data_IF_182845702187
#
_entry.id   IF_182845702187
#
_cell.length_a   1.000
_cell.length_b   1.000
_cell.length_c   1.000
_cell.angle_alpha   90.00
_cell.angle_beta   90.00
_cell.angle_gamma   90.00
#
_symmetry.space_group_name_H-M   'P 1'
#
loop_
_entity.id
_entity.type
_entity.pdbx_description
1 polymer ?
#
# COMPACT_ATOMS: atom_id res chain seq x y z
N UNK A 1 75.02 14.79 24.75
CA UNK A 1 74.41 13.63 24.06
C UNK A 1 73.20 13.37 23.27
N UNK A 2 73.16 13.75 22.10
CA UNK A 2 73.52 13.04 20.53
C UNK A 2 72.06 12.40 21.08
N UNK A 3 71.77 12.72 19.50
CA UNK A 3 71.39 13.23 18.21
C UNK A 3 70.11 13.00 17.63
N UNK A 4 69.48 13.49 16.55
CA UNK A 4 70.16 14.95 15.62
C UNK A 4 68.66 14.19 14.89
N UNK A 5 68.10 15.76 14.87
CA UNK A 5 68.10 16.68 13.30
C UNK A 5 66.80 15.77 12.45
N UNK A 6 65.32 16.50 12.12
CA UNK A 6 65.61 17.81 11.14
C UNK A 6 64.87 16.90 10.26
N UNK A 7 63.79 17.59 9.19
CA UNK A 7 63.63 18.45 7.99
C UNK A 7 62.04 18.52 7.83
N UNK A 8 61.57 19.70 8.20
CA UNK A 8 61.00 20.71 7.16
C UNK A 8 59.90 20.16 6.08
N UNK A 9 59.32 20.70 5.39
CA UNK A 9 58.60 21.50 5.74
C UNK A 9 57.33 22.18 4.23
N UNK A 10 56.28 22.69 4.11
CA UNK A 10 55.50 23.25 3.28
C UNK A 10 54.01 22.98 3.28
N UNK A 11 52.95 23.53 4.37
CA UNK A 11 52.40 24.71 3.41
C UNK A 11 51.95 24.54 1.86
N UNK A 12 50.86 24.39 1.69
CA UNK A 12 49.37 24.72 1.14
C UNK A 12 48.62 24.22 0.28
N UNK A 13 46.89 24.56 0.42
CA UNK A 13 46.26 24.86 -0.36
C UNK A 13 45.83 23.35 -1.23
N UNK A 14 44.87 23.02 -1.03
CA UNK A 14 44.12 22.15 -1.94
C UNK A 14 42.97 21.78 -1.89
N UNK A 15 42.05 22.76 -2.50
CA UNK A 15 40.37 22.18 -2.25
C UNK A 15 40.12 21.23 -3.45
N UNK A 16 40.02 19.78 -2.90
CA UNK A 16 39.77 18.46 -3.53
C UNK A 16 38.13 18.04 -3.04
N UNK A 17 37.62 18.32 -3.70
CA UNK A 17 36.19 17.35 -3.60
C UNK A 17 36.57 15.71 -3.10
N UNK A 18 35.90 15.17 -2.37
CA UNK A 18 35.79 14.14 -1.80
C UNK A 18 34.85 13.21 -3.29
N UNK A 19 35.68 12.87 -4.42
CA UNK A 19 35.33 12.60 -5.37
C UNK A 19 34.70 11.22 -4.53
N UNK A 20 33.74 10.63 -4.89
CA UNK A 20 33.36 9.57 -5.37
C UNK A 20 33.61 9.19 -6.91
N UNK A 21 34.73 8.25 -6.49
CA UNK A 21 35.46 7.46 -8.40
C UNK A 21 33.94 6.88 -8.37
N UNK A 22 33.35 7.26 -9.97
CA UNK A 22 32.71 6.33 -10.36
C UNK A 22 33.40 4.82 -10.48
N UNK A 23 33.12 3.81 -9.37
CA UNK A 23 33.37 2.38 -10.02
C UNK A 23 32.70 2.30 -10.82
N UNK A 24 33.08 1.57 -12.00
CA UNK A 24 32.97 1.11 -13.95
C UNK A 24 30.95 0.62 -12.84
N UNK A 25 30.03 0.96 -13.57
CA UNK A 25 29.14 0.41 -13.71
C UNK A 25 29.45 -1.04 -14.07
N UNK A 26 29.30 -2.16 -13.30
CA UNK A 26 29.22 -3.32 -13.94
C UNK A 26 28.03 -3.74 -14.33
N UNK A 27 27.94 -3.17 -15.52
CA UNK A 27 26.82 -3.45 -16.37
C UNK A 27 26.26 -4.33 -16.28
N UNK A 28 25.06 -4.18 -15.17
CA UNK A 28 23.80 -5.04 -14.86
C UNK A 28 22.96 -4.84 -16.51
N UNK A 29 23.82 -5.66 -17.59
CA UNK A 29 23.00 -5.83 -18.98
C UNK A 29 22.27 -6.97 -18.16
N UNK A 30 20.76 -6.51 -17.78
CA UNK A 30 19.53 -7.44 -18.11
C UNK A 30 19.80 -7.74 -19.71
N UNK A 31 20.40 -8.66 -19.76
CA UNK A 31 20.60 -9.07 -21.18
C UNK A 31 19.21 -9.89 -21.65
N UNK A 32 18.72 -9.84 -22.26
CA UNK A 32 17.90 -10.24 -23.15
C UNK A 32 16.62 -11.56 -23.28
N UNK A 33 15.74 -10.21 -23.45
CA UNK A 33 14.12 -10.97 -24.52
C UNK A 33 13.57 -10.97 -22.97
N UNK A 34 12.79 -9.81 -22.56
CA UNK A 34 11.57 -9.62 -22.07
C UNK A 34 11.00 -9.77 -23.26
N UNK A 35 10.38 -11.11 -23.07
CA UNK A 35 8.55 -11.30 -23.84
C UNK A 35 8.24 -10.39 -23.30
N UNK A 36 7.27 -9.16 -23.69
CA UNK A 36 6.57 -8.33 -22.82
C UNK A 36 5.39 -8.90 -22.09
N UNK A 37 5.46 -9.94 -20.87
CA UNK A 37 4.39 -10.38 -20.35
C UNK A 37 3.55 -9.17 -19.36
N UNK A 38 2.57 -8.89 -20.27
CA UNK A 38 1.26 -8.39 -19.40
C UNK A 38 1.14 -8.95 -18.50
N UNK A 39 0.50 -8.25 -17.33
CA UNK A 39 -0.46 -9.20 -16.56
C UNK A 39 -1.84 -9.56 -17.50
N UNK A 40 -3.02 -10.85 -17.60
CA UNK A 40 -4.03 -10.69 -18.15
C UNK A 40 -4.64 -9.84 -18.17
N UNK A 41 -5.43 -9.01 -18.98
CA UNK A 41 -6.85 -7.92 -18.81
C UNK A 41 -7.40 -8.64 -18.18
N UNK A 42 -8.53 -7.72 -17.29
CA UNK A 42 -9.12 -7.70 -16.44
C UNK A 42 -10.81 -8.46 -17.45
N UNK A 43 -10.29 -8.57 -18.50
CA UNK A 43 -11.38 -9.44 -18.87
C UNK A 43 -11.27 -10.52 -19.54
N UNK A 44 -9.67 -11.52 -19.15
CA UNK A 44 -9.64 -12.76 -19.31
C UNK A 44 -9.64 -13.43 -18.44
N UNK A 45 -9.94 -12.77 -16.55
CA UNK A 45 -10.25 -13.22 -15.66
C UNK A 45 -11.69 -13.04 -15.56
N UNK A 46 -12.49 -13.71 -16.06
CA UNK A 46 -14.16 -13.92 -15.97
C UNK A 46 -14.66 -14.52 -15.13
N UNK A 47 -13.75 -15.66 -14.39
CA UNK A 47 -14.59 -16.22 -13.12
C UNK A 47 -14.73 -15.87 -12.45
N UNK A 48 -15.99 -15.14 -11.38
CA UNK A 48 -16.55 -14.95 -10.37
C UNK A 48 -16.53 -16.37 -9.69
N UNK A 49 -16.17 -16.48 -8.37
CA UNK A 49 -15.83 -17.29 -7.31
C UNK A 49 -16.48 -16.86 -6.08
N UNK A 50 -17.16 -17.90 -5.35
CA UNK A 50 -17.33 -18.27 -3.88
C UNK A 50 -16.59 -18.88 -2.87
N UNK A 51 -15.99 -18.22 -1.67
CA UNK A 51 -15.83 -18.37 -0.84
C UNK A 51 -16.37 -18.61 0.43
N UNK A 52 -17.16 -19.91 0.65
CA UNK A 52 -17.94 -19.97 1.46
C UNK A 52 -17.47 -20.72 2.91
N UNK A 53 -17.04 -20.48 4.26
CA UNK A 53 -16.52 -20.44 4.87
C UNK A 53 -17.50 -20.97 6.07
N UNK A 54 -16.86 -22.02 7.43
CA UNK A 54 -17.53 -21.89 8.97
C UNK A 54 -16.59 -20.74 9.88
N UNK A 55 -17.37 -21.36 10.94
CA UNK A 55 -17.07 -20.43 11.90
C UNK A 55 -15.90 -21.29 12.53
N UNK A 56 -15.73 -22.49 12.59
CA UNK A 56 -14.80 -23.46 12.78
C UNK A 56 -13.34 -22.58 11.92
N UNK A 57 -12.94 -22.08 10.85
CA UNK A 57 -12.12 -21.81 10.45
C UNK A 57 -11.02 -20.42 11.10
N UNK A 58 -9.87 -20.74 11.30
CA UNK A 58 -9.23 -18.98 11.34
C UNK A 58 -9.26 -18.35 10.50
N UNK A 59 -9.14 -17.04 11.11
CA UNK A 59 -9.41 -15.83 9.99
C UNK A 59 -8.23 -15.65 9.49
N UNK A 60 -6.64 -15.41 9.89
CA UNK A 60 -5.45 -15.64 8.87
C UNK A 60 -5.52 -16.79 7.58
N UNK A 61 -6.39 -18.09 8.21
CA UNK A 61 -6.34 -19.40 7.46
C UNK A 61 -7.24 -18.77 5.95
N UNK A 62 -8.74 -18.22 6.60
CA UNK A 62 -9.87 -17.37 5.97
C UNK A 62 -8.81 -16.65 4.74
N UNK A 63 -8.14 -15.67 5.19
CA UNK A 63 -7.59 -14.40 4.32
C UNK A 63 -6.91 -14.77 3.52
N UNK A 64 -6.10 -16.19 3.88
CA UNK A 64 -4.85 -16.48 3.24
C UNK A 64 -5.22 -17.18 1.72
N UNK A 65 -6.66 -18.04 2.21
CA UNK A 65 -7.57 -18.58 0.66
C UNK A 65 -7.90 -17.70 -0.26
N UNK A 66 -8.84 -16.73 0.63
CA UNK A 66 -9.65 -15.57 -0.10
C UNK A 66 -8.34 -14.87 -0.96
N UNK A 67 -6.95 -14.50 -0.38
CA UNK A 67 -5.97 -14.17 -1.22
C UNK A 67 -5.31 -14.69 -2.22
N UNK A 68 -5.00 -15.99 -2.44
CA UNK A 68 -4.85 -17.36 -2.92
C UNK A 68 -5.74 -16.82 -4.28
N UNK A 69 -7.17 -17.13 -3.62
CA UNK A 69 -8.36 -16.91 -4.77
C UNK A 69 -8.50 -15.90 -5.52
N UNK A 70 -8.24 -15.01 -4.96
CA UNK A 70 -8.00 -13.48 -5.48
C UNK A 70 -6.73 -13.20 -6.45
N UNK A 71 -5.64 -13.99 -6.37
CA UNK A 71 -4.39 -14.01 -6.97
C UNK A 71 -5.05 -14.93 -8.68
N UNK A 72 -5.72 -15.58 -8.72
CA UNK A 72 -6.41 -16.42 -10.00
C UNK A 72 -7.68 -16.16 -10.72
N UNK A 73 -8.64 -15.85 -9.65
CA UNK A 73 -10.45 -15.46 -9.77
C UNK A 73 -10.03 -13.87 -10.26
N UNK A 74 -11.44 -13.67 -10.81
CA UNK A 74 -11.52 -12.09 -11.23
C UNK A 74 -12.24 -11.99 -10.06
N UNK A 75 -13.13 -12.18 -9.73
CA UNK A 75 -13.85 -11.93 -8.18
C UNK A 75 -14.33 -13.31 -7.65
N UNK A 76 -13.55 -12.73 -5.93
CA UNK A 76 -14.55 -13.72 -4.62
C UNK A 76 -15.49 -13.54 -4.31
N UNK A 77 -16.58 -13.64 -3.58
CA UNK A 77 -17.12 -13.66 -2.76
C UNK A 77 -16.83 -14.45 -1.53
N UNK A 78 -17.36 -13.71 -0.22
CA UNK A 78 -17.13 -14.47 1.34
C UNK A 78 -18.50 -14.38 1.54
N UNK A 79 -19.13 -15.98 2.15
CA UNK A 79 -20.03 -16.23 2.68
C UNK A 79 -20.16 -17.01 3.54
N UNK A 80 -20.44 -17.12 5.11
CA UNK A 80 -20.60 -17.59 5.88
C UNK A 80 -21.90 -18.81 5.88
N UNK A 81 -20.90 -19.91 6.26
CA UNK A 81 -21.65 -21.35 5.67
C UNK A 81 -23.08 -21.34 7.55
N UNK A 82 -24.44 -21.56 6.90
CA UNK A 82 -25.17 -21.70 7.71
C UNK A 82 -26.55 -20.06 7.54
N UNK A 83 -25.98 -19.33 7.05
CA UNK A 83 -27.15 -18.60 6.07
C UNK A 83 -27.54 -19.33 4.93
N UNK A 84 -28.78 -18.92 5.01
CA UNK A 84 -29.69 -19.16 3.43
C UNK A 84 -28.66 -18.96 2.38
N UNK A 85 -28.67 -19.87 0.86
CA UNK A 85 -27.83 -19.84 -0.01
C UNK A 85 -28.55 -18.23 -0.62
N UNK A 86 -27.38 -17.52 -1.13
CA UNK A 86 -27.20 -16.23 -2.02
C UNK A 86 -28.27 -16.62 -2.94
N UNK A 87 -29.50 -15.52 -2.98
CA UNK A 87 -30.33 -15.86 -4.49
C UNK A 87 -30.34 -15.16 -5.55
N UNK A 88 -29.06 -14.26 -5.41
CA UNK A 88 -28.90 -14.39 -6.70
C UNK A 88 -27.56 -14.87 -6.85
N UNK A 89 -26.88 -15.57 -8.24
CA UNK A 89 -26.02 -16.75 -8.57
C UNK A 89 -25.48 -16.46 -10.07
N UNK A 90 -26.00 -15.59 -10.50
CA UNK A 90 -25.69 -15.16 -11.66
C UNK A 90 -24.17 -14.81 -11.71
N UNK A 91 -23.61 -15.66 -13.21
CA UNK A 91 -22.20 -15.98 -13.44
C UNK A 91 -20.98 -16.57 -12.23
N UNK A 92 -21.57 -17.17 -11.33
CA UNK A 92 -20.61 -18.00 -10.23
C UNK A 92 -20.41 -19.22 -10.87
N UNK A 93 -18.93 -18.91 -11.63
CA UNK A 93 -18.69 -20.33 -12.17
C UNK A 93 -18.19 -21.29 -10.88
N UNK A 94 -17.49 -21.03 -9.59
CA UNK A 94 -17.63 -22.08 -8.85
C UNK A 94 -17.74 -21.60 -7.28
N UNK A 95 -17.65 -22.27 -7.06
CA UNK A 95 -18.23 -22.28 -4.77
C UNK A 95 -16.97 -23.58 -4.27
N UNK A 96 -15.82 -22.68 -3.65
CA UNK A 96 -14.75 -23.19 -2.56
C UNK A 96 -15.39 -23.27 -0.92
N UNK A 97 -15.13 -24.40 -0.48
CA UNK A 97 -15.69 -24.83 0.70
C UNK A 97 -14.26 -24.47 1.73
N UNK A 98 -14.52 -24.34 2.81
CA UNK A 98 -13.42 -24.23 3.84
C UNK A 98 -13.85 -24.44 5.24
N UNK A 99 -13.46 -25.42 6.28
CA UNK A 99 -14.36 -26.07 7.26
C UNK A 99 -15.25 -26.73 7.14
N UNK A 100 -15.25 -27.58 8.59
CA UNK A 100 -15.67 -28.14 8.43
C UNK A 100 -18.10 -27.83 8.61
N UNK A 101 -18.19 -27.22 8.82
CA UNK A 101 -19.67 -26.38 8.59
C UNK A 101 -19.53 -25.74 7.22
N UNK A 102 -19.04 -25.58 6.43
CA UNK A 102 -18.81 -24.97 5.20
C UNK A 102 -19.16 -26.26 4.33
N UNK A 103 -18.13 -27.21 4.08
CA UNK A 103 -18.31 -28.74 4.35
C UNK A 103 -19.48 -29.54 4.14
N UNK A 104 -20.73 -29.94 5.05
CA UNK A 104 -21.48 -29.71 5.54
C UNK A 104 -23.06 -28.71 4.60
N UNK A 105 -22.81 -27.53 4.68
CA UNK A 105 -22.86 -26.83 4.04
C UNK A 105 -23.00 -26.48 2.54
N UNK A 106 -22.12 -26.42 2.00
CA UNK A 106 -21.50 -27.09 0.59
C UNK A 106 -22.61 -28.58 0.29
N UNK A 107 -22.40 -29.62 0.94
CA UNK A 107 -22.99 -30.64 0.61
C UNK A 107 -24.21 -30.37 0.76
N UNK A 108 -24.92 -29.75 1.43
CA UNK A 108 -26.47 -29.25 1.30
C UNK A 108 -27.11 -28.98 -0.35
N UNK A 109 -26.23 -27.71 -0.47
CA UNK A 109 -26.57 -27.48 -1.89
C UNK A 109 -25.51 -27.89 -3.05
N UNK A 110 -24.71 -29.28 -2.87
CA UNK A 110 -24.43 -29.75 -4.08
C UNK A 110 -25.46 -30.34 -5.19
N UNK A 111 -26.88 -30.30 -4.92
CA UNK A 111 -27.69 -31.19 -6.20
C UNK A 111 -27.69 -29.65 -6.95
N UNK A 112 -28.20 -28.48 -6.13
CA UNK A 112 -28.32 -27.35 -6.64
C UNK A 112 -27.15 -26.32 -7.17
N UNK A 113 -25.71 -26.59 -6.54
CA UNK A 113 -24.53 -26.00 -7.43
C UNK A 113 -24.61 -26.98 -9.06
N UNK A 114 -24.84 -28.05 -8.99
CA UNK A 114 -24.41 -29.22 -10.27
C UNK A 114 -25.61 -28.53 -10.95
N UNK A 115 -27.40 -28.38 -10.71
CA UNK A 115 -28.52 -27.94 -11.44
C UNK A 115 -27.99 -26.57 -12.04
N UNK A 116 -26.90 -25.89 -11.22
CA UNK A 116 -26.99 -24.43 -11.85
C UNK A 116 -25.61 -24.28 -12.69
N UNK A 117 -24.71 -25.06 -12.79
CA UNK A 117 -23.56 -26.08 -13.07
C UNK A 117 -22.29 -25.23 -12.66
N UNK A 118 -22.53 -24.94 -11.38
CA UNK A 118 -21.26 -24.49 -10.54
C UNK A 118 -20.47 -25.43 -9.98
N UNK A 119 -19.05 -24.91 -9.94
CA UNK A 119 -18.82 -26.35 -9.40
C UNK A 119 -18.54 -26.20 -7.83
N UNK A 120 -18.08 -27.69 -7.31
CA UNK A 120 -17.82 -27.24 -5.80
C UNK A 120 -16.45 -27.94 -5.75
N UNK A 121 -16.14 -27.21 -4.77
CA UNK A 121 -14.20 -27.91 -4.00
C UNK A 121 -14.24 -27.53 -2.89
N UNK A 122 -13.59 -28.55 -2.19
CA UNK A 122 -13.04 -28.08 -0.88
C UNK A 122 -12.10 -27.61 -1.02
N UNK A 123 -11.36 -26.90 0.14
CA UNK A 123 -9.89 -26.64 0.58
C UNK A 123 -9.29 -26.78 1.51
N UNK A 124 -9.83 -28.22 2.39
CA UNK A 124 -8.90 -28.60 3.68
C UNK A 124 -7.84 -30.00 3.48
N UNK A 125 -6.90 -28.51 3.64
CA UNK A 125 -5.42 -29.86 3.79
C UNK A 125 -4.69 -28.14 3.43
N UNK A 126 -3.27 -28.23 3.59
CA UNK A 126 -2.36 -27.00 3.45
C UNK A 126 -1.79 -27.54 2.02
N UNK A 127 -2.85 -28.01 0.99
CA UNK A 127 -2.69 -28.50 -0.38
C UNK A 127 -3.05 -27.64 -1.01
N UNK A 128 -2.61 -26.58 -2.36
CA UNK A 128 -2.28 -26.07 -3.30
C UNK A 128 -3.65 -26.64 -4.03
N UNK A 129 -4.93 -25.55 -4.21
CA UNK A 129 -6.20 -25.73 -4.76
C UNK A 129 -5.60 -27.28 -6.28
N UNK A 130 -6.15 -28.40 -6.64
CA UNK A 130 -5.63 -29.13 -7.28
C UNK A 130 -6.12 -28.50 -8.81
N UNK A 131 -4.88 -28.32 -9.43
CA UNK A 131 -4.79 -27.53 -10.68
C UNK A 131 -5.73 -28.18 -11.54
N UNK A 132 -7.05 -28.10 -11.85
CA UNK A 132 -7.91 -27.97 -13.08
C UNK A 132 -7.55 -27.43 -13.98
N UNK A 133 -6.38 -27.77 -14.59
CA UNK A 133 -6.09 -27.62 -15.96
C UNK A 133 -5.65 -25.93 -16.08
N UNK A 134 -4.25 -25.36 -15.17
CA UNK A 134 -4.00 -23.71 -15.40
C UNK A 134 -2.56 -23.81 -15.90
N UNK A 135 -2.09 -23.01 -17.07
CA UNK A 135 -0.67 -23.09 -17.59
C UNK A 135 0.55 -22.89 -16.19
N UNK A 136 1.87 -23.56 -17.08
CA UNK A 136 2.93 -23.04 -16.31
C UNK A 136 3.85 -21.87 -16.38
N UNK A 137 3.08 -21.13 -16.06
CA UNK A 137 3.18 -19.48 -16.38
C UNK A 137 3.56 -18.98 -14.96
N UNK A 138 4.92 -18.74 -14.60
CA UNK A 138 4.59 -18.35 -13.36
C UNK A 138 4.62 -16.74 -13.37
N UNK A 139 4.00 -16.27 -12.06
CA UNK A 139 3.41 -14.84 -12.03
C UNK A 139 4.20 -13.48 -12.45
N UNK A 140 3.69 -12.47 -12.37
CA UNK A 140 4.96 -11.26 -12.66
C UNK A 140 5.23 -11.36 -11.28
N UNK A 141 6.15 -10.01 -10.86
CA UNK A 141 6.65 -9.46 -10.05
C UNK A 141 6.92 -7.83 -10.09
N UNK A 142 6.16 -7.12 -9.52
CA UNK A 142 6.27 -5.61 -9.72
C UNK A 142 6.98 -5.07 -8.29
N UNK A 143 7.53 -3.84 -8.73
CA UNK A 143 8.15 -3.16 -7.92
C UNK A 143 7.19 -2.13 -7.74
N UNK A 144 7.14 -1.12 -5.99
CA UNK A 144 6.08 -0.36 -5.19
C UNK A 144 7.08 0.73 -4.39
N UNK A 145 7.19 1.61 -4.24
CA UNK A 145 7.94 2.86 -3.76
C UNK A 145 6.20 3.20 -2.54
N UNK A 146 6.41 2.63 -1.08
CA UNK A 146 5.23 2.49 -0.53
C UNK A 146 4.97 4.64 0.84
N UNK A 147 4.25 4.35 0.88
CA UNK A 147 4.18 5.97 1.74
C UNK A 147 4.67 7.67 1.37
N UNK A 148 4.39 7.40 -0.32
CA UNK A 148 4.92 8.47 -0.40
C UNK A 148 3.67 9.74 -0.34
N UNK A 149 4.68 10.57 0.85
CA UNK A 149 4.12 11.76 1.22
C UNK A 149 4.66 12.87 1.55
N UNK A 150 4.12 14.58 1.89
CA UNK A 150 5.02 15.61 1.80
C UNK A 150 5.73 15.68 2.71
N UNK A 151 5.91 14.99 4.05
CA UNK A 151 6.79 14.97 4.68
C UNK A 151 8.14 14.44 4.68
N UNK A 152 8.52 13.30 3.63
CA UNK A 152 9.71 12.70 3.17
C UNK A 152 10.58 13.66 2.46
N UNK A 153 11.70 13.28 2.29
CA UNK A 153 12.99 14.08 1.92
C UNK A 153 12.65 13.87 0.58
N UNK A 154 12.29 15.25 -0.10
CA UNK A 154 12.01 14.83 -1.42
C UNK A 154 13.39 14.88 -2.57
N UNK A 155 14.36 15.12 -1.88
CA UNK A 155 15.61 15.17 -2.62
C UNK A 155 16.16 13.75 -2.66
N UNK A 156 15.87 12.79 -1.47
CA UNK A 156 15.69 11.41 -1.51
C UNK A 156 15.39 10.78 -2.45
N UNK A 157 13.65 10.79 -2.54
CA UNK A 157 12.58 10.84 -3.11
C UNK A 157 13.02 10.65 -4.94
N UNK A 158 13.61 11.60 -4.87
CA UNK A 158 14.18 12.30 -6.49
C UNK A 158 15.00 11.01 -6.99
N UNK A 159 16.29 10.96 -5.95
CA UNK A 159 17.31 10.25 -5.85
C UNK A 159 16.94 8.59 -6.32
N UNK A 160 16.40 8.41 -5.85
CA UNK A 160 15.16 6.89 -5.99
C UNK A 160 14.61 6.71 -7.37
N UNK A 161 13.65 7.79 -7.34
CA UNK A 161 13.21 7.57 -8.91
C UNK A 161 14.25 7.85 -9.74
N UNK A 162 15.43 8.49 -9.80
CA UNK A 162 16.19 8.41 -10.90
C UNK A 162 17.52 6.77 -11.19
N UNK A 163 17.19 6.49 -9.62
CA UNK A 163 17.71 4.66 -9.90
C UNK A 163 17.26 4.11 -10.26
N UNK A 164 15.79 4.19 -10.23
CA UNK A 164 14.82 2.96 -10.95
C UNK A 164 14.93 3.40 -12.30
N UNK A 165 14.79 4.38 -12.73
CA UNK A 165 14.64 4.78 -14.50
C UNK A 165 16.03 4.46 -15.03
N UNK A 166 17.43 4.81 -14.28
CA UNK A 166 18.23 3.99 -15.08
C UNK A 166 18.78 2.97 -14.85
N UNK A 167 18.36 1.52 -14.16
CA UNK A 167 17.90 0.42 -14.12
C UNK A 167 16.59 0.28 -15.23
N UNK A 168 15.67 1.01 -15.83
CA UNK A 168 14.26 0.77 -16.52
C UNK A 168 13.37 -0.27 -16.13
N UNK A 169 12.89 -0.07 -13.98
CA UNK A 169 12.43 -0.67 -13.54
C UNK A 169 11.38 0.56 -13.12
N UNK A 170 10.30 -0.19 -14.10
CA UNK A 170 8.46 0.55 -13.72
C UNK A 170 8.07 0.07 -12.43
N UNK A 171 6.80 0.84 -12.00
CA UNK A 171 7.26 0.60 -10.17
C UNK A 171 5.56 1.41 -9.98
N UNK A 172 5.02 0.89 -9.03
CA UNK A 172 4.03 1.85 -7.91
C UNK A 172 4.61 2.49 -7.40
N UNK A 173 3.70 3.82 -7.51
CA UNK A 173 4.21 4.79 -6.36
C UNK A 173 2.56 4.74 -5.85
N UNK A 174 2.78 4.84 -4.12
CA UNK A 174 1.56 4.53 -2.94
C UNK A 174 1.93 5.98 -2.78
N UNK A 175 0.53 6.77 -2.67
CA UNK A 175 1.11 8.41 -2.81
C UNK A 175 -0.26 8.60 -1.33
N UNK A 176 0.15 9.02 -0.39
CA UNK A 176 -1.10 9.26 0.58
C UNK A 176 -1.66 10.64 0.26
N UNK A 177 -2.74 10.55 1.23
CA UNK A 177 -4.36 11.47 0.42
C UNK A 177 -3.55 13.18 1.15
N UNK A 178 -3.56 13.80 0.25
CA UNK A 178 -3.67 15.29 0.82
C UNK A 178 -4.54 16.34 0.47
N UNK A 179 -5.35 16.49 1.54
CA UNK A 179 -6.80 17.26 1.74
C UNK A 179 -7.00 19.01 1.67
N UNK A 180 -5.23 19.14 2.06
CA UNK A 180 -5.92 20.76 2.67
C UNK A 180 -4.24 21.49 2.53
N UNK A 181 -4.33 22.24 2.44
CA UNK A 181 -2.80 23.69 1.57
C UNK A 181 -2.36 23.13 0.77
N UNK A 182 -3.10 22.67 -0.44
CA UNK A 182 -2.22 22.21 -1.56
C UNK A 182 -1.79 24.02 -1.86
N UNK A 183 -2.15 24.54 -1.69
CA UNK A 183 -1.51 25.80 -2.58
C UNK A 183 -0.02 26.03 -2.06
N UNK A 184 0.10 25.52 -0.95
CA UNK A 184 0.97 25.68 0.33
C UNK A 184 3.15 25.55 -0.89
N UNK A 185 3.79 26.65 -0.25
CA UNK A 185 4.92 25.97 -1.30
C UNK A 185 5.50 24.72 -1.37
N UNK A 186 5.37 23.90 0.13
CA UNK A 186 6.04 22.81 0.19
C UNK A 186 4.95 21.76 -0.17
N UNK A 187 3.65 21.74 -0.59
CA UNK A 187 3.08 20.51 -1.20
C UNK A 187 3.15 21.07 -2.60
N UNK A 188 3.89 22.37 -3.02
CA UNK A 188 3.62 22.53 -4.46
C UNK A 188 4.92 21.58 -4.82
N UNK A 189 6.20 21.82 -4.11
CA UNK A 189 7.22 21.36 -4.24
C UNK A 189 7.23 19.52 -4.34
N UNK A 190 6.10 19.22 -3.15
CA UNK A 190 5.98 17.47 -3.27
C UNK A 190 5.14 17.14 -4.55
N UNK A 191 3.88 17.72 -4.97
CA UNK A 191 3.60 17.86 -6.37
C UNK A 191 4.20 17.69 -7.31
N UNK A 192 5.19 18.55 -7.48
CA UNK A 192 6.37 18.65 -8.55
C UNK A 192 7.22 17.55 -8.87
N UNK A 193 7.55 17.22 -7.16
CA UNK A 193 8.33 15.92 -7.20
C UNK A 193 7.99 14.66 -7.37
N UNK A 194 6.05 14.40 -7.16
CA UNK A 194 5.74 13.14 -7.39
C UNK A 194 5.20 13.28 -8.89
N UNK A 195 5.24 14.27 -9.90
CA UNK A 195 5.31 14.36 -11.27
C UNK A 195 6.05 13.83 -11.99
N UNK A 196 7.77 14.21 -11.02
CA UNK A 196 8.74 13.55 -11.71
C UNK A 196 9.15 12.07 -11.75
N UNK A 197 8.67 11.80 -10.29
CA UNK A 197 8.25 10.38 -10.19
C UNK A 197 7.83 9.61 -11.79
N UNK A 198 6.48 10.44 -11.54
CA UNK A 198 5.95 9.64 -12.38
C UNK A 198 6.36 10.04 -14.17
N UNK A 199 6.68 11.13 -14.83
CA UNK A 199 7.62 11.29 -15.80
C UNK A 199 8.89 9.61 -15.95
N UNK A 200 9.15 9.71 -14.49
CA UNK A 200 10.43 8.44 -14.47
C UNK A 200 10.12 7.06 -14.62
N UNK A 201 8.87 6.73 -14.88
CA UNK A 201 7.88 5.48 -14.79
C UNK A 201 7.20 5.10 -13.77
N UNK A 202 6.92 5.65 -12.72
CA UNK A 202 6.27 5.73 -11.46
C UNK A 202 4.69 5.71 -11.81
N UNK A 203 3.57 4.76 -11.30
CA UNK A 203 2.28 4.71 -11.29
C UNK A 203 1.38 4.76 -10.03
N UNK A 204 0.62 5.80 -10.14
CA UNK A 204 -0.13 6.52 -8.62
C UNK A 204 -0.80 5.91 -8.35
N UNK A 205 -0.90 5.02 -7.36
CA UNK A 205 -1.67 4.61 -6.95
C UNK A 205 -2.38 5.70 -5.26
N UNK A 206 -4.08 5.70 -4.92
CA UNK A 206 -4.21 5.98 -3.93
C UNK A 206 -4.10 5.27 -2.48
N UNK A 207 -3.59 5.79 -2.07
CA UNK A 207 -3.50 5.10 -0.22
C UNK A 207 -4.85 5.04 0.57
N UNK A 208 -5.42 4.29 1.29
CA UNK A 208 -6.41 4.85 2.32
C UNK A 208 -5.97 5.85 3.37
N UNK A 209 -6.30 6.14 4.17
CA UNK A 209 -6.37 6.72 5.13
C UNK A 209 -5.82 6.18 6.19
N UNK A 210 -4.30 5.76 6.16
CA UNK A 210 -3.70 4.85 7.31
C UNK A 210 -3.35 5.94 8.38
N UNK A 211 -4.25 5.25 9.40
CA UNK A 211 -4.66 6.17 11.10
C UNK A 211 -5.55 6.68 11.03
N UNK A 212 -6.95 6.56 9.96
CA UNK A 212 -7.84 7.48 9.79
C UNK A 212 -8.99 6.26 10.22
N UNK A 213 -8.96 6.07 11.36
CA UNK A 213 -10.23 4.79 12.20
C UNK A 213 -11.49 5.99 11.94
N UNK A 214 -12.73 5.63 11.58
CA UNK A 214 -14.25 5.90 11.77
C UNK A 214 -14.15 4.73 12.77
N UNK A 215 -14.51 5.33 13.86
CA UNK A 215 -15.29 5.50 15.22
C UNK A 215 -15.83 3.19 15.15
N UNK A 216 -15.07 2.74 15.69
CA UNK A 216 -15.82 1.45 15.58
C UNK A 216 -17.38 1.53 16.15
N UNK A 217 -18.37 1.42 15.03
CA UNK A 217 -19.70 1.33 15.38
C UNK A 217 -20.16 0.12 16.62
N UNK A 218 -18.94 -0.90 16.64
CA UNK A 218 -18.85 -1.60 17.97
C UNK A 218 -18.96 -1.50 19.12
N UNK A 219 -17.72 -0.47 19.02
CA UNK A 219 -17.72 0.07 20.41
C UNK A 219 -18.15 1.18 20.94
N UNK A 220 -18.64 1.81 20.14
CA UNK A 220 -19.44 2.95 20.70
C UNK A 220 -20.81 2.22 21.16
N UNK A 221 -21.59 0.97 20.72
CA UNK A 221 -22.26 0.34 21.30
C UNK A 221 -21.79 -0.25 22.57
N UNK A 222 -20.60 -0.38 22.77
CA UNK A 222 -20.06 -0.58 24.27
C UNK A 222 -19.97 0.19 25.29
N UNK A 223 -19.82 1.30 24.71
CA UNK A 223 -18.83 1.83 25.97
C UNK A 223 -19.81 3.57 26.22
N UNK A 224 -20.85 3.53 25.45
CA UNK A 224 -21.94 4.44 26.16
C UNK A 224 -21.47 5.64 26.50
N UNK A 225 -19.91 6.52 25.93
CA UNK A 225 -20.00 7.73 25.87
C UNK A 225 -19.41 7.45 24.71
N UNK A 226 -20.09 8.79 23.80
CA UNK A 226 -19.73 9.95 23.14
C UNK A 226 -19.03 11.17 23.74
N UNK A 227 -17.33 11.26 23.11
CA UNK A 227 -17.06 12.13 23.21
C UNK A 227 -17.04 13.37 22.15
N UNK A 228 -17.25 14.71 22.34
CA UNK A 228 -17.55 15.47 21.26
C UNK A 228 -16.22 16.22 21.30
N UNK A 229 -16.24 16.56 20.17
CA UNK A 229 -15.67 17.88 19.58
C UNK A 229 -14.12 17.68 18.97
N UNK A 230 -14.00 17.07 17.88
CA UNK A 230 -14.21 17.37 16.33
C UNK A 230 -14.33 16.14 15.29
N UNK A 231 -15.46 16.00 15.40
CA UNK A 231 -15.66 15.43 14.54
C UNK A 231 -16.97 16.28 13.27
N UNK A 232 -15.69 16.78 12.39
CA UNK A 232 -16.42 17.11 11.08
C UNK A 232 -15.62 15.57 10.26
N UNK A 233 -17.37 14.97 10.77
CA UNK A 233 -16.92 13.11 10.04
C UNK A 233 -16.76 13.52 8.76
N UNK A 234 -16.07 13.76 7.46
CA UNK A 234 -16.13 13.77 6.49
C UNK A 234 -16.64 12.29 6.06
N UNK A 235 -17.29 11.81 5.27
CA UNK A 235 -17.50 10.23 4.94
C UNK A 235 -16.33 10.23 4.51
N UNK A 236 -15.43 8.73 4.24
CA UNK A 236 -14.11 8.35 3.35
C UNK A 236 -14.53 9.07 2.41
N UNK A 237 -15.38 8.55 1.48
CA UNK A 237 -15.57 8.97 0.22
C UNK A 237 -15.29 10.55 0.00
N UNK A 238 -15.59 11.78 0.46
CA UNK A 238 -15.42 13.21 0.61
C UNK A 238 -14.09 13.59 0.91
N UNK A 239 -13.29 12.46 1.53
CA UNK A 239 -11.55 12.72 1.90
C UNK A 239 -11.17 12.45 0.55
N UNK A 240 -11.85 11.23 0.30
CA UNK A 240 -10.72 10.43 -1.23
C UNK A 240 -11.48 11.25 -2.44
N UNK A 241 -12.23 11.77 -2.49
CA UNK A 241 -12.71 13.03 -3.46
C UNK A 241 -12.07 13.87 -3.47
N UNK A 242 -11.28 14.76 -2.39
CA UNK A 242 -10.37 15.62 -2.03
C UNK A 242 -9.11 15.71 -2.20
N UNK A 243 -8.69 13.90 -1.80
CA UNK A 243 -7.30 13.58 -2.44
C UNK A 243 -7.48 13.96 -3.81
N UNK A 244 -8.29 13.29 -4.64
CA UNK A 244 -8.08 13.09 -6.33
C UNK A 244 -7.79 14.40 -6.31
N UNK A 245 -9.07 14.77 -6.55
CA UNK A 245 -8.85 16.82 -6.49
C UNK A 245 -7.73 17.08 -6.93
N UNK A 246 -7.69 16.96 -5.43
CA UNK A 246 -5.77 17.60 -5.15
C UNK A 246 -4.80 17.43 -6.16
N UNK A 247 -4.97 16.12 -6.38
CA UNK A 247 -3.85 15.52 -7.16
C UNK A 247 -4.26 15.60 -8.79
N UNK A 248 -5.30 15.56 -8.99
CA UNK A 248 -5.99 15.94 -10.66
C UNK A 248 -5.88 16.87 -11.09
N UNK A 249 -6.07 18.41 -10.21
CA UNK A 249 -5.68 19.75 -10.47
C UNK A 249 -4.14 19.90 -11.02
N UNK A 250 -3.16 18.91 -10.29
CA UNK A 250 -1.98 19.30 -10.37
C UNK A 250 -1.26 18.36 -11.88
N UNK A 251 -2.14 17.56 -12.52
CA UNK A 251 -2.01 16.99 -13.31
C UNK A 251 -1.68 15.37 -13.00
N UNK A 252 -1.55 15.12 -11.77
CA UNK A 252 -1.10 13.90 -11.41
C UNK A 252 -2.86 12.91 -11.20
N UNK A 253 -2.62 11.72 -12.67
CA UNK A 253 -3.90 10.82 -12.15
C UNK A 253 -3.58 9.80 -11.89
N UNK A 254 -4.23 9.30 -10.64
CA UNK A 254 -4.34 8.28 -10.00
C UNK A 254 -4.83 6.91 -11.00
N UNK A 255 -4.01 5.81 -10.62
CA UNK A 255 -4.25 4.40 -11.79
C UNK A 255 -5.32 3.34 -10.71
N UNK A 256 -4.90 3.33 -9.71
CA UNK A 256 -6.10 2.77 -8.78
C UNK A 256 -5.95 3.13 -7.05
N UNK A 257 -6.18 1.86 -6.25
CA UNK A 257 -5.77 2.25 -5.19
C UNK A 257 -4.76 1.47 -4.29
N UNK A 258 -3.84 1.58 -3.47
CA UNK A 258 -3.75 0.91 -2.68
C UNK A 258 -4.81 0.19 -0.91
N UNK A 259 -3.93 -0.45 0.22
CA UNK A 259 -4.31 -0.73 0.96
C UNK A 259 -4.49 -1.98 1.86
N UNK A 260 -4.83 -2.23 3.05
CA UNK A 260 -4.91 -3.35 3.51
C UNK A 260 -6.10 -4.24 3.15
N UNK A 261 -6.01 -5.65 2.77
CA UNK A 261 -6.76 -6.63 1.95
C UNK A 261 -8.36 -6.31 2.33
N UNK A 262 -8.39 -6.03 3.51
CA UNK A 262 -9.96 -6.03 4.37
C UNK A 262 -10.71 -4.71 3.89
N UNK A 263 -9.68 -3.96 3.63
CA UNK A 263 -11.05 -2.60 2.64
C UNK A 263 -11.79 -3.34 1.68
N UNK A 264 -11.70 -4.27 0.77
CA UNK A 264 -12.85 -4.93 -0.04
C UNK A 264 -13.69 -4.99 0.85
N UNK A 265 -14.03 -5.62 2.16
CA UNK A 265 -15.08 -6.09 2.75
C UNK A 265 -15.57 -5.00 3.88
N UNK A 266 -15.06 -3.80 3.78
CA UNK A 266 -15.67 -2.44 4.62
C UNK A 266 -16.91 -1.91 3.86
N UNK A 267 -17.92 -1.98 4.12
CA UNK A 267 -19.14 -1.00 3.64
C UNK A 267 -18.90 0.38 3.14
N UNK A 268 -18.04 1.02 4.35
CA UNK A 268 -17.72 2.47 3.87
C UNK A 268 -16.09 2.70 2.93
N UNK A 269 -16.12 1.93 2.26
CA UNK A 269 -15.21 1.54 1.40
C UNK A 269 -15.85 1.51 0.49
N UNK A 270 -16.99 0.64 0.17
CA UNK A 270 -17.42 0.21 -1.49
C UNK A 270 -17.71 0.96 -2.54
N UNK A 271 -18.61 2.17 -1.84
CA UNK A 271 -18.34 3.21 -3.11
C UNK A 271 -17.31 4.18 -2.80
N UNK A 272 -16.14 3.64 -2.91
CA UNK A 272 -14.91 4.25 -3.43
C UNK A 272 -14.27 3.39 -4.37
N UNK A 273 -13.63 1.65 -3.73
CA UNK A 273 -13.55 1.02 -4.33
C UNK A 273 -14.32 0.39 -5.48
N UNK A 274 -16.03 0.64 -5.62
CA UNK A 274 -16.76 0.26 -6.87
C UNK A 274 -15.92 1.62 -7.65
N UNK A 275 -15.16 2.67 -7.74
CA UNK A 275 -14.88 3.30 -8.88
C UNK A 275 -13.35 3.29 -9.07
N UNK A 276 -12.59 2.81 -8.41
CA UNK A 276 -11.41 1.82 -8.88
C UNK A 276 -11.44 0.66 -9.32
N UNK A 277 -10.27 0.41 -10.58
CA UNK A 277 -10.36 -0.86 -11.24
C UNK A 277 -9.22 -1.74 -11.00
N UNK A 278 -8.19 -1.54 -10.46
CA UNK A 278 -6.81 -2.14 -9.78
C UNK A 278 -6.79 -1.61 -8.32
N UNK A 279 -6.52 -2.99 -7.61
CA UNK A 279 -6.42 -2.36 -6.29
C UNK A 279 -4.49 -3.11 -5.72
N UNK A 280 -3.88 -3.14 -5.30
CA UNK A 280 -2.58 -3.34 -4.53
C UNK A 280 -2.81 -3.32 -3.38
N UNK A 281 -2.84 -4.59 -2.57
CA UNK A 281 -2.29 -4.52 -1.43
C UNK A 281 -1.78 -3.91 -0.38
N UNK A 282 -1.22 -3.28 0.63
CA UNK A 282 -0.37 -2.73 1.26
C UNK A 282 -1.01 -2.84 2.80
N UNK A 283 -0.01 -3.23 3.84
CA UNK A 283 -0.06 -2.95 5.13
C UNK A 283 -0.86 -3.88 5.77
N UNK A 284 -1.05 -4.08 7.02
CA UNK A 284 -1.29 -5.31 7.63
C UNK A 284 -2.90 -4.42 8.10
N UNK A 285 -3.60 -6.00 7.85
CA UNK A 285 -5.40 -6.41 8.03
C UNK A 285 -5.48 -5.13 9.26
N UNK A 286 -6.62 -4.66 9.74
CA UNK A 286 -6.71 -3.76 10.53
C UNK A 286 -8.72 -4.53 11.08
N UNK A 287 -9.20 -5.53 10.40
CA UNK A 287 -10.05 -5.67 11.66
C UNK A 287 -11.40 -6.34 10.68
N UNK A 288 -11.47 -5.95 9.68
CA UNK A 288 -12.87 -5.79 9.00
C UNK A 288 -13.00 -7.35 8.06
N UNK A 289 -13.84 -8.18 8.02
CA UNK A 289 -13.95 -9.50 7.72
C UNK A 289 -15.73 -9.37 7.82
N UNK A 290 -16.56 -8.67 6.74
CA UNK A 290 -18.35 -8.95 6.30
C UNK A 290 -18.23 -9.65 5.48
N UNK A 291 -19.91 -10.93 5.59
CA UNK A 291 -19.76 -11.78 4.43
C UNK A 291 -20.30 -10.62 3.58
N UNK A 292 -19.34 -10.70 2.14
CA UNK A 292 -20.24 -10.07 0.86
C UNK A 292 -20.45 -10.92 0.10
N UNK A 293 -21.77 -10.57 -0.51
CA UNK A 293 -22.73 -11.25 -1.57
C UNK A 293 -21.58 -11.23 -3.00
N UNK A 294 -22.00 -12.17 -3.82
CA UNK A 294 -21.76 -12.11 -5.18
C UNK A 294 -21.47 -11.00 -6.05
N UNK A 295 -22.39 -10.46 -6.22
CA UNK A 295 -22.63 -9.20 -6.52
C UNK A 295 -22.07 -7.84 -5.91
N UNK A 296 -21.89 -7.75 -4.88
CA UNK A 296 -21.00 -6.77 -3.34
C UNK A 296 -19.37 -7.07 -3.95
N UNK A 297 -18.93 -8.31 -3.81
CA UNK A 297 -17.73 -8.56 -4.21
C UNK A 297 -17.28 -7.49 -5.91
N UNK A 298 -15.63 -7.13 -5.33
CA UNK A 298 -15.15 -6.01 -5.90
C UNK A 298 -14.46 -7.19 -6.84
N UNK A 299 -14.94 -6.19 -8.53
CA UNK A 299 -14.53 -7.25 -9.34
C UNK A 299 -12.90 -6.51 -9.91
N UNK A 300 -12.14 -5.74 -10.06
CA UNK A 300 -10.73 -5.35 -10.43
C UNK A 300 -9.81 -6.32 -10.46
N UNK A 301 -8.84 -5.89 -10.75
CA UNK A 301 -7.36 -5.91 -10.18
C UNK A 301 -6.64 -6.39 -9.15
N UNK A 302 -6.95 -7.18 -8.84
CA UNK A 302 -5.61 -7.42 -7.25
C UNK A 302 -4.63 -7.80 -7.12
N UNK A 303 -3.97 -7.62 -6.77
CA UNK A 303 -2.31 -7.29 -6.40
C UNK A 303 -1.93 -7.72 -5.32
N UNK A 304 -1.86 -9.15 -4.70
CA UNK A 304 -0.86 -9.24 -3.02
C UNK A 304 0.45 -8.40 -3.13
N UNK A 305 0.79 -8.22 -2.16
CA UNK A 305 1.83 -7.27 -2.10
C UNK A 305 2.44 -8.04 -0.42
N UNK A 306 3.97 -8.00 -1.01
CA UNK A 306 4.91 -8.50 0.09
C UNK A 306 5.81 -7.17 0.36
N UNK A 307 6.19 -7.25 1.73
CA UNK A 307 7.85 -6.02 2.07
C UNK A 307 8.75 -7.04 1.93
N UNK A 308 9.49 -6.30 0.89
CA UNK A 308 10.83 -7.20 0.94
C UNK A 308 11.03 -8.49 0.23
N UNK A 309 12.28 -9.45 0.05
CA UNK A 309 12.11 -10.40 -0.63
C UNK A 309 11.95 -11.50 0.54
N UNK A 310 12.04 -11.78 1.31
CA UNK A 310 11.57 -12.66 2.91
C UNK A 310 10.66 -13.61 2.30
N UNK A 311 11.32 -15.04 2.02
CA UNK A 311 9.99 -15.88 1.92
C UNK A 311 8.71 -16.13 2.64
N UNK A 312 9.24 -16.06 3.79
CA UNK A 312 7.91 -16.26 5.19
C UNK A 312 6.73 -15.85 4.43
N UNK A 313 6.18 -14.81 3.90
CA UNK A 313 5.12 -13.97 3.69
C UNK A 313 4.31 -14.88 2.60
N UNK A 314 4.98 -15.64 1.49
CA UNK A 314 4.93 -16.08 0.46
C UNK A 314 4.73 -17.37 0.17
N UNK A 315 4.30 -17.92 1.54
CA UNK A 315 3.84 -19.65 1.42
C UNK A 315 2.59 -19.98 1.18
N UNK A 316 1.77 -19.34 0.78
CA UNK A 316 0.28 -19.29 1.03
C UNK A 316 0.12 -18.51 -0.96
N UNK A 317 1.04 -18.05 -1.77
CA UNK A 317 0.31 -17.25 -2.96
C UNK A 317 1.07 -18.96 -3.69
N UNK A 318 -0.13 -19.20 -4.78
CA UNK A 318 0.18 -20.00 -5.85
C UNK A 318 1.23 -19.54 -6.92
N UNK A 319 2.17 -20.16 -7.55
CA UNK A 319 3.06 -20.02 -8.41
C UNK A 319 3.05 -19.08 -9.67
N UNK A 320 1.64 -19.23 -10.02
CA UNK A 320 0.79 -18.09 -10.96
C UNK A 320 0.58 -16.96 -10.62
N UNK A 321 0.29 -16.33 -9.28
CA UNK A 321 0.23 -15.54 -9.08
C UNK A 321 1.16 -14.36 -9.17
N UNK A 322 0.74 -13.78 -9.93
CA UNK A 322 1.60 -12.03 -9.97
C UNK A 322 1.30 -11.72 -8.11
N UNK A 323 2.73 -10.63 -8.00
CA UNK A 323 2.86 -10.11 -6.82
C UNK A 323 3.33 -8.43 -6.85
N UNK A 324 3.55 -7.94 -5.94
CA UNK A 324 3.85 -6.19 -5.70
C UNK A 324 5.22 -6.55 -4.75
N UNK A 325 5.96 -6.19 -4.86
CA UNK A 325 6.98 -6.63 -3.71
C UNK A 325 7.22 -4.70 -3.46
N UNK A 326 8.15 -4.26 -2.42
CA UNK A 326 7.88 -2.71 -2.40
C UNK A 326 8.55 -2.43 -0.71
N UNK A 327 9.14 -1.25 -1.03
CA UNK A 327 9.65 -0.92 0.13
C UNK A 327 9.44 0.56 0.42
N UNK A 328 9.51 1.22 2.36
CA UNK A 328 9.02 2.53 2.24
C UNK A 328 9.69 3.35 1.41
N UNK A 329 8.86 5.00 0.98
CA UNK A 329 9.74 5.84 0.08
C UNK A 329 10.75 6.51 1.32
N UNK A 330 10.39 6.52 2.70
CA UNK A 330 11.33 6.75 3.87
C UNK A 330 12.46 6.12 4.21
N UNK A 331 12.69 5.00 3.29
CA UNK A 331 13.58 3.51 4.03
C UNK A 331 14.72 4.51 3.30
N UNK A 332 16.36 4.11 3.78
CA UNK A 332 17.27 4.28 3.55
C UNK A 332 17.48 4.18 1.60
N UNK A 333 18.20 5.01 0.92
CA UNK A 333 18.62 4.28 -0.56
C UNK A 333 19.44 2.80 -0.52
N UNK A 334 20.09 2.72 0.45
CA UNK A 334 21.35 1.53 0.61
C UNK A 334 20.33 0.32 0.83
N UNK A 335 18.86 0.34 1.17
CA UNK A 335 18.35 -0.66 1.54
C UNK A 335 17.23 -1.43 0.42
N UNK A 336 16.60 0.04 -0.33
CA UNK A 336 16.60 -0.11 -1.48
C UNK A 336 17.64 -0.85 -3.16
N UNK A 337 18.71 -0.30 -2.65
CA UNK A 337 19.59 -1.08 -3.20
C UNK A 337 20.18 -2.43 -3.30
N UNK A 338 19.92 -2.79 -1.87
CA UNK A 338 20.63 -4.15 -1.21
C UNK A 338 19.13 -4.91 -1.52
N UNK A 339 17.76 -4.36 -1.57
CA UNK A 339 17.01 -5.37 -1.57
C UNK A 339 16.94 -5.68 -3.43
N UNK A 340 17.08 -4.52 -4.30
CA UNK A 340 16.93 -4.75 -5.85
C UNK A 340 18.03 -5.62 -6.68
N UNK A 341 19.40 -5.29 -5.65
CA UNK A 341 20.35 -6.93 -5.64
C UNK A 341 20.24 -7.65 -5.71
N UNK A 342 20.11 -7.77 -4.47
CA UNK A 342 19.37 -9.54 -3.77
C UNK A 342 18.02 -9.98 -4.58
N UNK A 343 17.19 -9.24 -5.12
CA UNK A 343 16.06 -9.67 -5.74
C UNK A 343 16.87 -10.27 -7.78
N UNK A 344 18.04 -9.35 -7.60
CA UNK A 344 18.29 -9.58 -9.09
C UNK A 344 19.13 -10.73 -8.67
N UNK A 345 20.32 -11.29 -7.86
CA UNK A 345 20.78 -12.13 -7.61
C UNK A 345 19.94 -13.70 -7.05
N UNK A 346 18.06 -13.50 -6.96
CA UNK A 346 17.60 -14.36 -6.57
C UNK A 346 16.84 -14.89 -7.76
N UNK A 347 17.41 -14.11 -9.08
CA UNK A 347 16.19 -13.94 -10.64
C UNK A 347 15.22 -13.62 -10.65
N UNK A 348 14.66 -12.74 -9.69
CA UNK A 348 13.86 -11.84 -9.99
C UNK A 348 13.82 -10.88 -10.76
N UNK A 349 12.56 -10.99 -11.26
CA UNK A 349 12.70 -9.98 -12.98
C UNK A 349 11.19 -8.86 -12.60
N UNK A 350 11.36 -7.65 -12.39
CA UNK A 350 10.25 -6.84 -12.25
C UNK A 350 9.53 -6.18 -13.75
N UNK A 351 8.68 -7.02 -13.91
CA UNK A 351 7.55 -6.54 -14.84
C UNK A 351 7.52 -5.31 -15.11
N UNK A 352 6.73 -4.46 -16.49
CA UNK A 352 6.33 -3.09 -16.50
C UNK A 352 5.54 -2.54 -16.03
N UNK A 353 5.23 -2.03 -14.92
CA UNK A 353 3.86 -1.75 -14.12
C UNK A 353 2.83 -1.42 -15.08
N UNK A 354 3.38 -0.60 -15.81
CA UNK A 354 2.92 0.69 -16.57
C UNK A 354 1.83 -0.40 -17.37
N UNK A 355 1.98 -1.90 -17.72
CA UNK A 355 1.02 -2.26 -18.18
C UNK A 355 -0.20 -2.81 -17.94
N UNK A 356 0.34 -2.58 -16.10
CA UNK A 356 -1.36 -3.27 -15.74
C UNK A 356 -2.39 -2.42 -16.01
N UNK A 357 -3.38 -2.60 -16.29
CA UNK A 357 -4.30 -2.23 -16.48
C UNK A 357 -5.32 -1.51 -15.05
N UNK A 358 -5.41 0.03 -15.48
CA UNK A 358 -6.28 0.57 -14.16
C UNK A 358 -7.61 1.42 -14.64
N UNK A 359 -7.75 1.80 -13.51
CA UNK A 359 -9.13 2.45 -13.80
C UNK A 359 -9.66 3.29 -12.57
N UNK A 360 -9.92 4.20 -12.89
CA UNK A 360 -10.71 5.17 -11.73
C UNK A 360 -11.61 6.24 -11.85
N UNK A 361 -12.89 6.04 -11.47
CA UNK A 361 -14.20 7.28 -11.79
C UNK A 361 -14.25 8.05 -10.81
N UNK A 362 -14.14 8.98 -10.76
CA UNK A 362 -14.79 10.14 -10.27
C UNK A 362 -15.56 11.08 -11.18
N UNK A 363 -15.00 12.52 -11.24
CA UNK A 363 -15.66 13.20 -12.12
C UNK A 363 -15.36 13.16 -13.51
N UNK A 364 -13.95 12.42 -13.40
CA UNK A 364 -13.14 12.12 -14.70
C UNK A 364 -12.72 10.76 -14.64
N UNK A 365 -13.16 10.18 -16.00
CA UNK A 365 -12.46 8.61 -16.28
C UNK A 365 -11.30 8.78 -16.57
N UNK A 366 -10.37 8.15 -15.70
CA UNK A 366 -9.13 7.67 -15.67
C UNK A 366 -8.75 6.61 -16.06
N UNK A 367 -8.28 6.05 -17.06
CA UNK A 367 -8.14 4.34 -17.50
C UNK A 367 -6.60 4.68 -17.90
N UNK A 368 -5.80 3.65 -17.65
CA UNK A 368 -4.33 2.93 -17.89
C UNK A 368 -5.03 1.68 -19.03
N UNK A 369 -4.33 1.92 -20.39
CA UNK A 369 -4.87 0.43 -20.54
C UNK A 369 -3.71 0.66 -21.81
N UNK A 370 -2.91 -0.83 -21.59
CA UNK A 370 -1.76 -0.60 -22.16
C UNK A 370 -0.54 -0.34 -22.59
N UNK A 371 -0.10 0.34 -21.56
CA UNK A 371 1.02 1.15 -20.95
C UNK A 371 0.89 2.66 -21.26
N UNK A 372 -1.22 3.04 -21.71
CA UNK A 372 -1.36 4.35 -22.44
C UNK A 372 -2.20 5.41 -21.36
N UNK A 373 -1.88 5.81 -20.81
CA UNK A 373 -2.85 6.56 -20.02
C UNK A 373 -3.94 7.75 -20.57
N UNK A 374 -5.22 7.72 -20.58
CA UNK A 374 -6.21 8.10 -21.07
C UNK A 374 -7.23 9.30 -19.73
N UNK A 375 -7.61 10.01 -19.97
CA UNK A 375 -8.40 10.74 -19.28
C UNK A 375 -9.85 11.23 -20.04
N UNK A 376 -11.06 10.47 -19.80
CA UNK A 376 -11.83 10.93 -20.37
C UNK A 376 -12.02 10.13 -22.16
N UNK A 377 -11.34 9.28 -22.12
CA UNK A 377 -10.80 8.79 -23.39
C UNK A 377 -9.73 9.33 -24.19
N UNK A 378 -9.09 10.63 -24.04
CA UNK A 378 -8.25 10.99 -24.78
C UNK A 378 -6.60 11.52 -23.88
N UNK A 379 -5.61 11.20 -24.39
CA UNK A 379 -4.14 11.52 -23.98
C UNK A 379 -4.46 12.73 -22.51
N UNK A 380 -3.84 12.93 -21.30
CA UNK A 380 -3.51 14.22 -21.04
C UNK A 380 -3.16 15.04 -21.62
N UNK A 381 -3.82 16.25 -21.36
CA UNK A 381 -3.10 17.60 -21.80
C UNK A 381 -2.21 17.52 -21.02
N UNK A 382 -0.60 18.34 -21.65
CA UNK A 382 0.19 18.38 -20.70
C UNK A 382 0.00 19.54 -19.81
N UNK A 383 0.97 19.18 -18.53
CA UNK A 383 0.48 20.06 -17.34
C UNK A 383 1.20 21.03 -17.57
N UNK A 384 -0.09 22.42 -17.60
CA UNK A 384 0.88 23.63 -17.23
C UNK A 384 0.60 24.20 -15.85
N UNK A 385 1.79 24.47 -14.83
CA UNK A 385 1.75 25.28 -13.78
C UNK A 385 0.66 26.12 -13.71
N UNK A 386 -0.30 26.42 -12.76
CA UNK A 386 -1.27 27.96 -12.91
C UNK A 386 -0.15 28.56 -12.16
N UNK A 387 0.07 30.28 -13.05
CA UNK A 387 1.00 30.45 -12.60
C UNK A 387 1.80 31.03 -13.84
N UNK A 388 2.03 30.45 -14.59
CA UNK A 388 3.03 30.69 -15.88
C UNK A 388 4.36 31.08 -15.54
N UNK A 389 5.05 30.47 -14.78
CA UNK A 389 6.43 30.30 -15.04
C UNK A 389 6.92 29.27 -14.56
N UNK A 390 7.71 28.73 -15.75
CA UNK A 390 8.70 27.53 -15.25
C UNK A 390 9.98 28.51 -14.60
N UNK A 391 9.62 28.66 -13.35
CA UNK A 391 10.74 28.86 -12.15
C UNK A 391 11.45 27.60 -12.27
N UNK A 392 12.66 27.14 -12.87
CA UNK A 392 12.96 26.28 -12.07
C UNK A 392 13.22 26.61 -10.98
N UNK A 393 12.91 25.82 -10.19
CA UNK A 393 12.21 25.82 -8.38
C UNK A 393 14.37 26.30 -8.09
N UNK A 394 14.48 27.31 -7.65
CA UNK A 394 15.52 27.65 -6.81
C UNK A 394 15.09 26.96 -5.65
N UNK A 395 16.19 26.18 -5.76
CA UNK A 395 16.64 25.35 -4.59
C UNK A 395 16.75 26.05 -3.67
N UNK A 396 15.53 26.16 -2.21
CA UNK A 396 16.41 26.63 -1.40
C UNK A 396 17.53 26.31 -1.08
N UNK A 397 18.37 27.66 -1.03
CA UNK A 397 19.72 27.29 -0.17
C UNK A 397 19.41 27.12 1.07
N UNK A 398 19.92 25.72 1.33
CA UNK A 398 19.53 24.93 2.64
C UNK A 398 19.26 26.30 4.02
N UNK A 399 18.16 26.47 4.37
CA UNK A 399 17.88 27.77 4.69
C UNK A 399 17.33 26.73 6.16
N UNK A 400 18.63 26.48 7.05
CA UNK A 400 18.16 26.15 8.31
C UNK A 400 17.04 26.21 9.01
N UNK A 401 16.07 26.89 8.51
CA UNK A 401 14.80 27.20 9.12
C UNK A 401 13.97 25.80 9.60
N UNK A 402 14.18 24.85 8.31
CA UNK A 402 12.93 23.78 8.20
C UNK A 402 13.55 23.12 9.39
N UNK A 403 14.75 22.57 9.78
CA UNK A 403 15.66 22.30 10.83
C UNK A 403 14.94 23.27 12.15
N UNK A 404 14.73 24.42 12.48
CA UNK A 404 13.98 24.94 13.65
C UNK A 404 12.30 24.53 13.97
N UNK A 405 11.67 24.43 12.55
CA UNK A 405 10.07 23.55 12.95
C UNK A 405 9.86 22.54 13.26
N UNK A 406 11.15 21.63 12.27
CA UNK A 406 11.38 19.99 13.08
C UNK A 406 12.07 19.67 14.43
N UNK A 407 12.69 20.67 14.90
CA UNK A 407 13.18 21.14 16.04
C UNK A 407 12.28 21.34 17.28
N UNK A 408 11.60 21.98 16.89
CA UNK A 408 10.46 22.57 17.95
C UNK A 408 9.69 21.98 17.77
N UNK A 409 8.87 20.93 16.78
CA UNK A 409 7.97 19.86 17.10
C UNK A 409 8.78 18.75 17.89
N UNK A 410 9.78 17.92 17.81
CA UNK A 410 10.19 17.39 18.40
C UNK A 410 10.84 17.76 19.86
N UNK A 411 11.02 19.17 20.14
CA UNK A 411 11.18 19.73 21.38
C UNK A 411 9.74 19.64 21.78
N UNK A 412 8.96 20.13 21.34
CA UNK A 412 7.11 20.04 22.45
C UNK A 412 7.09 18.16 22.35
N UNK A 413 7.09 17.54 21.48
CA UNK A 413 7.14 15.80 22.02
C UNK A 413 7.83 15.79 22.91
N UNK A 414 9.11 15.91 23.70
CA UNK A 414 10.05 15.56 24.56
C UNK A 414 9.76 16.63 25.55
N UNK A 415 9.34 17.49 25.37
CA UNK A 415 8.33 18.70 26.69
C UNK A 415 7.15 17.73 27.10
N UNK A 416 6.70 17.32 26.23
CA UNK A 416 4.54 16.43 26.29
C UNK A 416 5.63 15.44 27.16
N UNK A 417 6.42 14.48 26.44
CA UNK A 417 7.11 12.94 27.40
C UNK A 417 7.49 13.56 28.97
N UNK A 418 8.34 14.45 28.68
CA UNK A 418 8.88 14.90 29.97
C UNK A 418 7.84 15.34 31.21
N UNK A 419 6.24 16.30 30.73
CA UNK A 419 5.52 16.35 31.64
C UNK A 419 4.59 15.30 31.85
N UNK A 420 4.56 14.73 31.35
CA UNK A 420 3.69 13.01 31.34
C UNK A 420 4.00 12.27 32.04
N UNK A 421 6.02 11.91 32.51
CA UNK A 421 6.50 11.51 32.78
C UNK A 421 6.37 12.14 34.49
N UNK A 422 6.63 13.32 34.44
CA UNK A 422 6.21 13.80 35.81
C UNK A 422 5.09 13.82 36.14
N UNK A 423 3.89 14.39 35.77
CA UNK A 423 2.77 14.00 36.38
C UNK A 423 2.76 12.25 36.69
N UNK A 424 3.06 11.80 36.06
CA UNK A 424 2.67 10.28 36.36
C UNK A 424 3.86 9.84 37.48
N UNK A 425 4.74 10.35 38.34
CA UNK A 425 5.92 10.40 39.00
C UNK A 425 5.24 11.15 40.28
N UNK A 426 4.45 11.73 39.98
CA UNK A 426 3.44 13.25 41.16
C UNK A 426 2.83 12.12 41.88
N UNK A 427 1.81 11.56 40.75
CA UNK A 427 0.44 10.85 40.68
C UNK A 427 1.42 9.76 42.18
N UNK A 428 2.21 8.66 41.41
CA UNK A 428 2.82 7.72 42.07
C UNK A 428 3.30 8.41 43.51
N UNK A 429 4.13 9.08 43.85
CA UNK A 429 4.80 10.06 44.80
C UNK A 429 3.17 10.43 45.79
N UNK A 430 1.80 11.26 45.34
CA UNK A 430 0.88 11.20 45.92
C UNK A 430 0.08 9.63 46.44
N UNK A 431 0.21 8.81 45.92
CA UNK A 431 -0.31 7.61 45.79
C UNK A 431 0.37 6.53 47.22
N UNK A 432 1.71 7.15 47.39
CA UNK A 432 2.60 6.51 48.28
C UNK A 432 2.08 7.05 49.53
N UNK A 433 2.50 8.63 49.62
CA UNK A 433 1.95 9.12 50.68
C UNK A 433 0.44 9.04 51.45
N UNK A 434 -0.42 8.84 50.07
CA UNK A 434 -2.12 8.65 50.20
C UNK A 434 -2.19 6.94 51.39
N UNK A 435 -1.21 6.34 50.60
CA UNK A 435 -0.75 4.83 51.71
C UNK A 435 -0.73 4.76 52.71
N UNK A 436 0.78 5.61 52.94
CA UNK A 436 0.98 6.32 54.75
C UNK A 436 0.20 6.63 55.58
N UNK A 437 -0.55 7.78 55.07
CA UNK A 437 -1.36 8.30 55.61
C UNK A 437 -2.85 7.03 56.02
N UNK A 438 -3.11 7.01 55.01
CA UNK A 438 -4.53 5.74 55.19
C UNK A 438 -4.29 4.47 55.98
N UNK A 439 -2.26 4.01 56.15
CA UNK A 439 -1.61 2.88 57.22
C UNK A 439 -2.13 3.37 58.44
N UNK A 440 -1.52 5.20 58.75
CA UNK A 440 -1.34 5.75 59.71
C UNK A 440 -3.21 6.12 60.53
N UNK A 441 -4.07 6.04 60.01
CA UNK A 441 -5.73 6.34 59.96
C UNK A 441 -6.08 4.63 60.51
N UNK A 442 -5.38 3.33 60.11
CA UNK A 442 -5.70 2.33 60.49
C UNK A 442 -5.35 2.09 61.69
N UNK A 443 -4.68 2.28 62.27
CA UNK A 443 -3.32 2.06 63.48
C UNK A 443 -3.66 2.85 64.85
N UNK A 444 -4.52 3.43 64.83
CA UNK A 444 -5.16 4.33 65.81
C UNK A 444 -6.38 3.65 66.58
#
# INVERSE_FOLDING_TARGET
>A
MTCRTRLLALLAAGLIAGAWSAAPASALTIAGNVSSHAAPPASERSDKVMLLYGNDVPRDRLMAQYRMLRSTHGSVALQLAGQEMPGDRAGLAKAYATGGQAEAAASAWRKRFAEEGIGLETLDGPGEPKPGVMGTTAGLSYFMLKDVNPFLDLSELERKGEWLQERSISFFVELRPVFVNAESEGIQAYFAEVRSLLERGGIPLLAPLKGWSPPDEWQSYVEGSMLAGVTDSLEPERLMKQAWDAYAEQGIFIAGMSGPLDLLFDPSWKPILGRAGLFVEDGAWQGYSRDIGAEEAWNGIYLPYREGLEPEASAELPPAASLVIGLEAGADAAAMSSMLEEAASGGTVFAEASLVDGRIQWDRDVRRTGGRLLVDGNPPAEYSPPGGQTAVPAQPEADTSLTLVNKSIKSAMVVLLVVSILVAAAFATFFVVGRQINRRKFLR
#
